data_IF_191300040350
#
_entry.id   IF_191300040350
#
_cell.length_a   1.000
_cell.length_b   1.000
_cell.length_c   1.000
_cell.angle_alpha   90.00
_cell.angle_beta   90.00
_cell.angle_gamma   90.00
#
_symmetry.space_group_name_H-M   'P 1'
#
loop_
_entity.id
_entity.type
_entity.pdbx_description
1 polymer ?
#
# COMPACT_ATOMS: atom_id res chain seq x y z
N UNK A 1 14.70 -12.96 -23.49
CA UNK A 1 14.16 -11.82 -22.68
C UNK A 1 14.72 -12.17 -21.07
N UNK A 2 15.88 -11.69 -20.52
CA UNK A 2 16.60 -12.16 -19.54
C UNK A 2 15.74 -11.61 -18.31
N UNK A 3 14.97 -12.76 -17.33
CA UNK A 3 14.62 -12.25 -16.04
C UNK A 3 16.20 -11.94 -15.10
N UNK A 4 16.63 -10.71 -14.81
CA UNK A 4 17.64 -10.91 -13.97
C UNK A 4 17.45 -11.16 -12.78
N UNK A 5 17.81 -12.14 -12.13
CA UNK A 5 17.53 -12.81 -11.06
C UNK A 5 17.36 -11.95 -9.81
N UNK A 6 16.30 -11.27 -9.63
CA UNK A 6 16.37 -10.10 -8.48
C UNK A 6 17.05 -10.60 -7.16
N UNK A 7 17.97 -10.19 -7.08
CA UNK A 7 18.83 -10.61 -5.59
C UNK A 7 16.71 -10.76 -4.23
N UNK A 8 17.08 -11.42 -3.67
CA UNK A 8 15.88 -11.71 -2.88
C UNK A 8 16.22 -10.65 -1.62
N UNK A 9 15.76 -9.42 -1.74
CA UNK A 9 15.68 -8.58 -0.60
C UNK A 9 15.89 -9.51 0.97
N UNK A 10 16.85 -9.05 1.65
CA UNK A 10 17.01 -9.50 2.88
C UNK A 10 16.08 -8.70 4.35
N UNK A 11 15.32 -7.37 4.01
CA UNK A 11 14.36 -6.90 4.77
C UNK A 11 13.60 -5.66 3.99
N UNK A 12 12.35 -5.00 4.30
CA UNK A 12 11.71 -4.23 3.82
C UNK A 12 11.75 -3.43 3.30
N UNK A 13 13.14 -2.65 3.80
CA UNK A 13 14.15 -1.44 3.20
C UNK A 13 14.31 -1.60 1.87
N UNK A 14 15.36 -2.98 1.46
CA UNK A 14 15.61 -3.42 0.68
C UNK A 14 14.61 -3.50 -0.37
N UNK A 15 13.74 -3.79 -0.20
CA UNK A 15 12.07 -4.00 -1.39
C UNK A 15 11.83 -2.71 -2.21
N UNK A 16 12.17 -1.36 -1.03
CA UNK A 16 11.45 -0.13 -1.69
C UNK A 16 12.70 1.16 -1.97
N UNK A 17 14.29 0.54 -1.34
CA UNK A 17 15.21 1.66 -1.25
C UNK A 17 15.29 2.68 -2.75
N UNK A 18 15.27 1.72 -3.95
CA UNK A 18 15.02 2.26 -5.51
C UNK A 18 13.30 3.22 -5.13
N UNK A 19 12.62 3.04 -4.39
CA UNK A 19 11.34 4.01 -4.64
C UNK A 19 11.84 5.31 -4.20
N UNK A 20 10.86 6.06 -5.47
CA UNK A 20 10.60 7.34 -5.68
C UNK A 20 9.45 7.54 -4.89
N UNK A 21 9.29 8.91 -4.02
CA UNK A 21 8.11 9.55 -4.11
C UNK A 21 7.49 9.97 -5.38
N UNK A 22 6.52 9.73 -5.70
CA UNK A 22 5.93 10.38 -7.19
C UNK A 22 5.45 11.93 -7.02
N UNK A 23 4.83 12.17 -5.63
CA UNK A 23 4.23 13.71 -5.19
C UNK A 23 2.74 13.14 -4.96
N UNK A 24 2.32 11.88 -6.06
CA UNK A 24 1.21 11.86 -5.97
C UNK A 24 0.66 10.96 -4.73
N UNK A 25 -0.30 12.61 -4.04
CA UNK A 25 -0.51 11.80 -2.40
C UNK A 25 -2.15 12.12 -3.02
N UNK A 26 -2.72 10.59 -3.37
CA UNK A 26 -3.98 10.29 -3.16
C UNK A 26 -4.44 11.07 -1.84
N UNK A 27 -5.72 12.46 -2.00
CA UNK A 27 -6.50 12.60 -0.81
C UNK A 27 -7.30 11.40 -0.27
N UNK A 28 -7.91 11.64 1.00
CA UNK A 28 -8.50 10.54 1.87
C UNK A 28 -9.42 9.84 0.64
N UNK A 29 -9.27 8.16 0.04
CA UNK A 29 -9.61 7.68 -0.74
C UNK A 29 -10.74 7.25 -0.19
N UNK A 30 -12.14 7.52 0.02
CA UNK A 30 -13.16 6.57 -0.50
C UNK A 30 -12.97 5.35 -0.97
N UNK A 31 -13.30 4.61 0.39
CA UNK A 31 -12.76 3.36 0.37
C UNK A 31 -14.07 2.27 0.04
N UNK A 32 -15.27 3.23 -0.25
CA UNK A 32 -16.18 2.93 -0.63
C UNK A 32 -17.34 1.98 1.03
N UNK A 33 -18.49 1.75 0.43
CA UNK A 33 -19.06 1.24 1.73
C UNK A 33 -18.28 -0.61 1.86
N UNK A 34 -18.36 -0.61 2.89
CA UNK A 34 -18.17 -1.70 3.64
C UNK A 34 -18.97 -2.79 3.33
N UNK A 35 -18.44 -3.75 3.24
CA UNK A 35 -19.54 -5.07 2.75
C UNK A 35 -18.90 -6.11 4.17
N UNK A 36 -19.89 -6.57 3.87
CA UNK A 36 -20.02 -7.92 4.84
C UNK A 36 -20.28 -7.68 6.27
N UNK A 37 -19.52 -8.41 7.20
CA UNK A 37 -19.26 -7.96 8.97
C UNK A 37 -18.36 -7.28 9.00
N UNK A 38 -17.97 -6.04 8.65
CA UNK A 38 -17.30 -5.68 9.24
C UNK A 38 -17.42 -4.66 9.99
N UNK A 39 -16.26 -4.20 10.81
CA UNK A 39 -16.54 -3.20 12.23
C UNK A 39 -17.16 -1.59 11.41
N UNK A 40 -18.35 -1.58 12.09
CA UNK A 40 -18.87 0.40 11.39
C UNK A 40 -18.29 0.87 12.08
N UNK A 41 -17.49 1.66 11.68
CA UNK A 41 -16.47 2.89 12.04
C UNK A 41 -17.76 4.12 12.39
N UNK A 42 -18.23 3.63 13.15
CA UNK A 42 -19.22 4.67 14.20
C UNK A 42 -18.56 5.29 14.59
N UNK A 43 -17.72 6.86 14.13
CA UNK A 43 -17.09 7.86 15.43
C UNK A 43 -18.90 7.96 16.46
N UNK A 44 -18.46 7.64 17.43
CA UNK A 44 -19.55 7.48 18.68
C UNK A 44 -19.64 9.04 18.57
N UNK A 45 -20.74 10.05 18.49
CA UNK A 45 -20.94 11.55 18.82
C UNK A 45 -21.37 11.51 20.27
#
# INVERSE_FOLDING_TARGET
>A
MQTQDKKRASNIHELFADWQDDGYREHEIDWGKSQGNELSWKKDE
#
